data_IF_769732628272
#
_entry.id   IF_769732628272
#
_cell.length_a   1.000
_cell.length_b   1.000
_cell.length_c   1.000
_cell.angle_alpha   90.00
_cell.angle_beta   90.00
_cell.angle_gamma   90.00
#
_symmetry.space_group_name_H-M   'P 1'
#
loop_
_entity.id
_entity.type
_entity.pdbx_description
1 polymer ?
#
# COMPACT_ATOMS: atom_id res chain seq x y z
N UNK A 1 -28.91 -8.83 -2.26
CA UNK A 1 -27.75 -8.52 -1.98
C UNK A 1 -27.31 -7.20 -1.12
N UNK A 2 -27.44 -7.21 -0.28
CA UNK A 2 -26.69 -5.88 0.74
C UNK A 2 -25.96 -5.43 -0.13
N UNK A 3 -25.00 -4.36 -0.79
CA UNK A 3 -23.81 -3.84 -0.57
C UNK A 3 -23.07 -3.96 0.49
N UNK A 4 -22.05 -4.26 0.93
CA UNK A 4 -21.56 -3.91 1.90
C UNK A 4 -20.91 -2.14 1.90
N UNK A 5 -21.58 -1.41 3.02
CA UNK A 5 -21.43 0.23 2.77
C UNK A 5 -19.55 0.38 2.36
N UNK A 6 -19.50 0.69 1.18
CA UNK A 6 -18.34 0.78 0.51
C UNK A 6 -17.44 1.65 1.19
N UNK A 7 -16.05 0.68 1.31
CA UNK A 7 -15.41 1.53 3.09
C UNK A 7 -14.76 2.33 2.42
N UNK A 8 -14.89 4.04 3.15
CA UNK A 8 -14.69 5.15 2.85
C UNK A 8 -13.75 5.46 2.55
N UNK A 9 -12.73 4.77 2.81
CA UNK A 9 -10.96 4.90 1.94
C UNK A 9 -10.54 4.12 1.26
N UNK A 10 -11.52 3.33 0.27
CA UNK A 10 -11.57 2.52 -1.24
C UNK A 10 -11.46 3.73 -1.78
N UNK A 11 -12.63 4.40 -2.31
CA UNK A 11 -12.70 5.66 -2.69
C UNK A 11 -12.09 6.30 -3.25
N UNK A 12 -11.28 6.72 -2.30
CA UNK A 12 -9.90 7.88 -1.98
C UNK A 12 -8.47 7.46 -2.06
N UNK A 13 -8.63 6.12 -2.22
CA UNK A 13 -7.00 5.62 -2.08
C UNK A 13 -6.01 5.41 -3.05
N UNK A 14 -4.88 6.03 -2.87
CA UNK A 14 -3.78 5.96 -3.86
C UNK A 14 -2.58 5.19 -3.31
N UNK A 15 -1.78 4.80 -4.15
CA UNK A 15 -1.09 4.06 -3.55
C UNK A 15 0.12 4.61 -4.83
N UNK A 16 1.66 4.98 -4.25
CA UNK A 16 2.63 5.30 -5.18
C UNK A 16 4.09 4.72 -4.89
N UNK A 17 4.99 4.52 -5.47
CA UNK A 17 6.22 3.88 -4.96
C UNK A 17 7.09 5.49 -5.61
N UNK A 18 7.73 5.83 -4.10
CA UNK A 18 8.38 6.41 -3.72
C UNK A 18 9.90 6.35 -4.19
N UNK A 19 10.41 6.97 -4.62
CA UNK A 19 12.53 6.59 -5.04
C UNK A 19 13.08 7.88 -4.75
N UNK A 20 12.99 9.12 -4.42
CA UNK A 20 13.10 10.25 -3.56
C UNK A 20 12.55 11.18 -2.67
N UNK A 21 12.88 11.66 -1.87
CA UNK A 21 13.58 11.31 -0.39
C UNK A 21 13.55 9.80 0.25
N UNK A 22 12.14 9.54 -0.13
CA UNK A 22 12.17 8.01 0.50
C UNK A 22 12.17 7.06 -0.73
N UNK A 23 12.56 6.21 -0.21
CA UNK A 23 12.40 4.79 -0.84
C UNK A 23 11.69 3.87 -0.40
N UNK A 24 10.16 3.59 -1.02
CA UNK A 24 9.46 2.76 -0.53
C UNK A 24 8.03 3.06 -0.78
N UNK A 25 6.97 2.69 -0.23
CA UNK A 25 5.72 2.73 -0.64
C UNK A 25 4.65 3.97 -0.18
N UNK A 26 3.82 4.81 -0.76
CA UNK A 26 3.15 5.41 -0.16
C UNK A 26 1.75 5.54 -0.26
N UNK A 27 0.87 4.98 0.45
CA UNK A 27 -0.28 5.82 0.47
C UNK A 27 -1.08 6.68 1.00
N UNK A 28 -2.07 7.48 0.57
CA UNK A 28 -2.57 8.74 0.55
C UNK A 28 -4.00 8.63 0.36
N UNK A 29 -4.77 9.40 0.62
CA UNK A 29 -5.93 9.50 0.58
C UNK A 29 -6.71 11.19 0.30
N UNK A 30 -7.20 10.98 -1.33
CA UNK A 30 -7.11 12.34 -1.72
C UNK A 30 -8.46 11.75 -2.68
N UNK A 31 -9.16 12.89 -3.32
CA UNK A 31 -10.03 12.98 -4.16
C UNK A 31 -9.92 12.74 -5.42
N UNK A 32 -8.90 12.59 -5.81
CA UNK A 32 -8.15 12.18 -7.60
C UNK A 32 -6.86 12.14 -7.28
N UNK A 33 -6.24 11.64 -8.30
CA UNK A 33 -4.87 11.22 -8.34
C UNK A 33 -3.99 12.47 -8.85
N UNK A 34 -4.26 13.81 -9.22
CA UNK A 34 -3.84 15.12 -9.12
C UNK A 34 -3.77 15.25 -7.55
N UNK A 35 -4.60 15.71 -6.63
CA UNK A 35 -4.75 15.54 -5.54
C UNK A 35 -3.71 14.70 -4.85
N UNK A 36 -4.01 13.27 -5.02
CA UNK A 36 -2.93 12.62 -4.40
C UNK A 36 -1.63 13.08 -4.27
N UNK A 37 -1.37 13.05 -5.68
CA UNK A 37 0.11 13.76 -6.22
C UNK A 37 1.09 14.63 -5.68
N UNK A 38 0.00 15.70 -6.07
CA UNK A 38 0.32 16.90 -4.41
C UNK A 38 0.38 16.72 -3.33
N UNK A 39 -0.30 15.88 -2.88
CA UNK A 39 -0.36 15.80 -1.06
C UNK A 39 0.77 14.74 -0.91
N UNK A 40 1.76 13.57 -2.00
CA UNK A 40 2.57 13.03 -1.87
C UNK A 40 4.03 13.95 -1.58
N UNK A 41 4.17 14.42 -2.75
CA UNK A 41 5.14 15.46 -3.08
C UNK A 41 5.54 16.64 -1.75
N UNK A 42 3.49 17.67 -1.43
CA UNK A 42 4.13 18.33 -0.29
C UNK A 42 4.40 17.65 1.49
N UNK A 43 3.61 16.44 0.98
CA UNK A 43 4.33 15.97 2.46
C UNK A 43 5.87 14.93 2.49
N UNK A 44 6.16 14.42 1.63
CA UNK A 44 7.53 14.06 1.71
C UNK A 44 8.85 15.15 1.23
N UNK A 45 8.25 16.36 0.96
CA UNK A 45 9.20 17.20 1.06
C UNK A 45 9.07 18.38 2.27
N UNK A 46 8.32 18.37 2.93
CA UNK A 46 8.12 18.45 4.30
C UNK A 46 8.53 17.47 5.15
N UNK A 47 8.30 16.33 5.17
CA UNK A 47 9.01 15.24 6.15
C UNK A 47 10.62 15.27 6.09
N UNK A 48 11.09 15.56 4.81
CA UNK A 48 12.72 15.26 4.34
C UNK A 48 12.98 16.34 4.41
N UNK A 49 12.95 17.50 4.17
CA UNK A 49 13.47 19.22 4.13
C UNK A 49 13.53 19.09 2.99
N UNK A 50 12.99 18.43 2.07
CA UNK A 50 13.67 18.57 0.80
C UNK A 50 12.75 19.81 -0.21
N UNK A 51 13.26 20.09 -1.33
CA UNK A 51 12.43 20.67 -2.09
C UNK A 51 11.35 19.96 -3.13
N UNK A 52 9.62 20.57 -3.27
CA UNK A 52 8.75 19.97 -3.97
C UNK A 52 9.25 19.38 -5.62
N UNK A 53 10.21 19.88 -5.84
CA UNK A 53 10.52 19.42 -7.15
C UNK A 53 11.95 18.44 -7.42
N UNK A 54 12.19 18.23 -6.11
CA UNK A 54 13.33 16.55 -5.71
C UNK A 54 12.47 15.73 -5.14
N UNK A 55 11.21 15.48 -5.00
CA UNK A 55 10.53 14.29 -4.73
C UNK A 55 10.16 13.13 -6.16
N UNK A 56 10.17 12.19 -5.94
CA UNK A 56 10.18 11.80 -7.49
C UNK A 56 9.35 10.23 -6.71
N UNK A 57 8.83 10.23 -7.26
CA UNK A 57 7.94 8.86 -7.27
C UNK A 57 6.74 8.23 -8.63
N UNK A 58 6.38 7.34 -8.72
CA UNK A 58 5.87 6.51 -9.93
C UNK A 58 4.56 5.74 -9.54
N UNK A 59 3.56 5.10 -10.84
CA UNK A 59 2.83 4.00 -10.58
C UNK A 59 2.01 4.47 -9.32
N UNK A 60 1.25 6.07 -9.42
CA UNK A 60 0.75 6.23 -8.44
C UNK A 60 -0.81 5.91 -9.15
N UNK A 61 -1.40 4.99 -8.21
CA UNK A 61 -2.58 3.99 -8.38
C UNK A 61 -3.51 4.26 -7.95
N UNK A 62 -5.06 4.40 -8.24
CA UNK A 62 -6.19 3.90 -7.10
C UNK A 62 -6.31 2.65 -6.23
N UNK A 63 -7.10 2.47 -5.80
CA UNK A 63 -7.49 1.48 -5.43
C UNK A 63 -8.14 0.41 -6.34
N UNK A 64 -9.04 0.71 -7.20
CA UNK A 64 -9.71 0.21 -8.16
C UNK A 64 -8.35 -0.41 -9.44
N UNK A 65 -7.28 0.17 -9.61
CA UNK A 65 -6.35 0.12 -10.64
C UNK A 65 -5.50 -1.11 -9.81
N UNK A 66 -5.00 -0.62 -8.22
CA UNK A 66 -4.51 -1.75 -7.49
C UNK A 66 -5.75 -3.32 -7.42
N UNK A 67 -6.62 -3.58 -7.29
CA UNK A 67 -7.46 -4.79 -7.43
C UNK A 67 -7.37 -5.16 -8.62
N UNK A 68 -7.72 -4.51 -9.51
CA UNK A 68 -8.06 -5.27 -10.87
C UNK A 68 -7.29 -6.11 -11.40
N UNK A 69 -5.50 -5.76 -11.15
CA UNK A 69 -4.14 -6.40 -11.50
C UNK A 69 -4.15 -7.29 -10.60
N UNK A 70 -4.44 -7.02 -9.46
CA UNK A 70 -4.04 -7.86 -8.21
C UNK A 70 -3.94 -9.51 -7.93
N UNK A 71 -3.52 -10.26 -7.05
CA UNK A 71 -4.04 -11.87 -7.42
C UNK A 71 -4.29 -12.57 -5.68
N UNK A 72 -4.13 -11.47 -4.77
CA UNK A 72 -4.67 -11.94 -3.75
C UNK A 72 -6.15 -12.22 -3.54
N UNK A 73 -6.42 -13.69 -2.98
CA UNK A 73 -7.64 -13.87 -2.73
C UNK A 73 -8.73 -12.75 -1.77
N UNK A 74 -7.72 -12.45 -0.62
CA UNK A 74 -8.44 -11.32 -0.31
C UNK A 74 -8.33 -9.84 -1.05
N UNK A 75 -9.24 -9.05 -1.62
CA UNK A 75 -9.25 -8.22 -2.66
C UNK A 75 -8.53 -6.29 -1.66
N UNK A 76 -9.22 -6.70 -0.25
CA UNK A 76 -8.31 -5.69 -0.01
C UNK A 76 -6.83 -6.02 0.74
N UNK A 77 -6.30 -6.74 0.58
CA UNK A 77 -4.78 -6.65 0.55
C UNK A 77 -4.28 -6.59 -0.59
N UNK A 78 -4.92 -6.51 -1.63
CA UNK A 78 -4.55 -6.55 -3.01
C UNK A 78 -3.49 -5.12 -3.63
N UNK A 79 -3.74 -4.13 -2.36
CA UNK A 79 -3.23 -2.95 -2.49
C UNK A 79 -1.61 -2.56 -2.16
N UNK A 80 -1.11 -4.00 -1.35
CA UNK A 80 0.52 -4.08 -0.78
C UNK A 80 1.13 -4.87 -1.35
N UNK A 81 0.47 -5.13 -2.89
CA UNK A 81 0.87 -6.52 -3.51
C UNK A 81 2.20 -5.40 -4.64
N UNK A 82 3.40 -5.69 -4.48
CA UNK A 82 4.72 -5.07 -4.81
C UNK A 82 5.22 -6.23 -5.61
N UNK A 83 4.82 -7.38 -5.76
CA UNK A 83 5.21 -8.07 -6.93
C UNK A 83 4.33 -9.25 -6.91
N UNK A 84 4.66 -9.98 -8.18
CA UNK A 84 3.90 -11.40 -8.32
C UNK A 84 4.80 -11.90 -9.09
N UNK A 85 4.42 -13.64 -9.52
CA UNK A 85 4.49 -14.39 -10.18
C UNK A 85 3.28 -15.45 -10.22
N UNK A 86 2.96 -14.95 -11.61
CA UNK A 86 1.45 -16.02 -11.80
C UNK A 86 0.42 -15.78 -10.95
N UNK A 87 0.21 -16.65 -10.25
CA UNK A 87 -1.22 -16.35 -9.42
C UNK A 87 -0.50 -16.11 -7.56
N UNK A 88 0.59 -15.93 -7.56
CA UNK A 88 1.19 -15.65 -6.63
C UNK A 88 1.67 -14.73 -6.04
N UNK A 89 1.33 -14.12 -4.91
CA UNK A 89 2.38 -12.71 -4.66
C UNK A 89 3.59 -12.99 -4.21
N UNK A 90 4.65 -12.53 -4.65
CA UNK A 90 6.17 -12.87 -4.37
C UNK A 90 6.94 -11.53 -3.34
N UNK A 91 5.71 -10.77 -3.68
CA UNK A 91 6.45 -9.49 -2.13
C UNK A 91 5.78 -8.63 -1.97
N UNK A 92 5.53 -8.06 -0.79
CA UNK A 92 4.59 -7.09 -0.30
C UNK A 92 5.10 -5.97 0.33
N UNK A 93 4.22 -5.09 0.05
CA UNK A 93 4.63 -3.72 0.93
C UNK A 93 5.14 -3.69 2.05
N UNK A 94 6.27 -3.58 2.34
CA UNK A 94 7.24 -3.33 3.63
C UNK A 94 7.39 -1.57 4.06
N UNK A 95 6.86 -1.72 5.35
CA UNK A 95 7.20 0.07 6.14
C UNK A 95 6.29 0.96 5.45
N UNK A 96 5.35 1.09 4.87
CA UNK A 96 4.24 2.03 4.17
C UNK A 96 4.60 3.17 4.93
N UNK A 97 4.52 4.29 4.30
CA UNK A 97 4.03 5.65 4.68
C UNK A 97 2.51 5.77 4.53
N UNK A 98 2.34 6.41 5.68
CA UNK A 98 0.29 6.30 5.42
C UNK A 98 0.08 7.88 5.36
N UNK A 99 -0.37 8.62 4.48
CA UNK A 99 -0.71 10.00 4.53
C UNK A 99 -2.68 9.56 4.69
N UNK A 100 -2.63 9.41 5.37
CA UNK A 100 -4.15 8.96 5.68
C UNK A 100 -4.68 9.07 7.05
N UNK A 101 -5.57 9.51 7.63
CA UNK A 101 -6.31 9.34 8.93
C UNK A 101 -7.01 8.19 9.05
N UNK A 102 -7.55 6.92 7.89
CA UNK A 102 -8.11 5.86 8.35
C UNK A 102 -7.30 4.87 8.67
N UNK A 103 -8.22 4.28 9.88
CA UNK A 103 -7.67 3.21 10.68
C UNK A 103 -6.93 1.92 10.35
N UNK A 104 -8.29 1.33 9.39
CA UNK A 104 -8.98 0.48 8.63
C UNK A 104 -7.62 -0.21 7.79
N UNK A 105 -7.20 0.91 7.09
CA UNK A 105 -5.86 0.33 6.08
C UNK A 105 -4.81 0.15 6.83
N UNK A 106 -4.12 0.79 8.15
CA UNK A 106 -3.37 0.42 8.99
C UNK A 106 -3.71 -0.62 9.67
N UNK A 107 -5.10 -1.48 9.81
CA UNK A 107 -5.49 -2.35 10.37
C UNK A 107 -5.08 -3.48 9.57
N UNK A 108 -5.77 -3.33 8.24
CA UNK A 108 -5.20 -4.19 6.95
C UNK A 108 -3.74 -4.59 7.17
N UNK A 109 -2.75 -3.71 6.90
CA UNK A 109 -1.84 -3.94 7.03
C UNK A 109 -1.37 -4.64 8.20
N UNK A 110 -1.47 -4.28 9.15
CA UNK A 110 -1.15 -5.05 10.68
C UNK A 110 -1.98 -6.50 10.68
N UNK A 111 -2.90 -7.24 9.94
CA UNK A 111 -3.65 -8.40 9.82
C UNK A 111 -2.38 -8.46 8.51
N UNK A 112 -2.22 -8.53 7.73
CA UNK A 112 -1.00 -8.55 6.09
C UNK A 112 0.09 -9.26 7.19
N UNK A 113 0.58 -8.01 7.77
CA UNK A 113 2.24 -8.49 8.29
C UNK A 113 1.93 -10.13 9.66
N UNK A 114 1.02 -9.64 10.21
CA UNK A 114 0.49 -10.99 11.46
C UNK A 114 0.75 -12.26 10.51
N UNK A 115 0.54 -12.20 9.32
CA UNK A 115 -0.44 -13.83 8.33
C UNK A 115 1.27 -14.13 8.05
N UNK A 116 2.00 -12.85 7.38
CA UNK A 116 3.25 -13.13 7.16
C UNK A 116 4.46 -13.74 8.38
N UNK A 117 4.62 -13.44 9.11
CA UNK A 117 5.08 -13.77 10.17
C UNK A 117 5.07 -14.83 10.75
N UNK A 118 3.30 -15.56 10.68
CA UNK A 118 2.84 -16.65 11.22
C UNK A 118 3.58 -17.35 10.48
N UNK A 119 2.94 -17.40 8.72
CA UNK A 119 3.53 -18.63 8.24
C UNK A 119 5.27 -18.32 8.32
N UNK A 120 6.22 -17.74 8.14
CA UNK A 120 7.79 -17.93 8.62
C UNK A 120 7.98 -18.70 9.28
N UNK A 121 7.32 -17.96 10.70
CA UNK A 121 7.68 -19.37 11.80
C UNK A 121 6.98 -20.45 12.03
N UNK A 122 5.72 -20.85 11.13
CA UNK A 122 5.66 -22.35 10.82
C UNK A 122 6.76 -23.08 10.30
N UNK A 123 7.54 -22.29 8.94
CA UNK A 123 8.08 -22.31 7.66
C UNK A 123 9.51 -22.89 8.61
N UNK A 124 9.73 -22.06 10.09
CA UNK A 124 10.33 -22.15 10.70
C UNK A 124 10.80 -23.57 11.33
N UNK A 125 9.50 -24.18 11.97
CA UNK A 125 9.17 -25.19 12.71
C UNK A 125 9.25 -26.37 11.84
N UNK A 126 8.55 -26.52 10.63
CA UNK A 126 8.86 -27.96 9.81
C UNK A 126 10.32 -28.03 9.48
N UNK A 127 10.79 -27.02 9.29
CA UNK A 127 12.52 -27.31 9.13
C UNK A 127 13.79 -27.64 10.03
N UNK A 128 12.47 -27.70 11.36
CA UNK A 128 13.90 -28.21 12.50
C UNK A 128 13.57 -29.98 12.66
N UNK A 129 12.46 -30.08 12.55
CA UNK A 129 11.82 -31.58 12.72
C UNK A 129 12.30 -32.44 11.72
#
# INVERSE_FOLDING_TARGET
MKMKPDTPWKRNLYRAIAHSPLDGVVFVSAPSRDHAARKIRNALAVLYNTPPHKVDFDDLASFEDLVSVGVSVDEDLRVFEMSRSGREVTAWTNAPLFLTHDQTLLGKWAELYAGIAFQETRGLINRTR
#
